data_IF_845270999501
#
_entry.id   IF_845270999501
#
_cell.length_a   1.000
_cell.length_b   1.000
_cell.length_c   1.000
_cell.angle_alpha   90.00
_cell.angle_beta   90.00
_cell.angle_gamma   90.00
#
_symmetry.space_group_name_H-M   'P 1'
#
loop_
_entity.id
_entity.type
_entity.pdbx_description
1 polymer ?
#
# COMPACT_ATOMS: atom_id res chain seq x y z
N UNK A 1 -6.43 2.83 16.94
CA UNK A 1 -5.60 2.15 17.19
C UNK A 1 -3.72 2.97 16.95
N UNK A 2 -3.05 3.56 17.51
CA UNK A 2 -1.90 4.22 17.59
C UNK A 2 -0.96 3.75 16.75
N UNK A 3 -1.20 2.45 16.70
CA UNK A 3 -0.20 1.71 15.73
C UNK A 3 -0.36 1.80 14.36
N UNK A 4 -2.04 2.36 14.06
CA UNK A 4 -2.14 2.85 12.53
C UNK A 4 -1.72 3.58 12.20
N UNK A 5 -1.31 4.64 12.89
CA UNK A 5 -0.77 6.34 12.84
C UNK A 5 -1.72 7.46 12.11
N UNK A 6 -2.84 7.30 12.33
CA UNK A 6 -3.75 8.34 11.63
C UNK A 6 -3.17 9.20 11.79
N UNK A 7 -2.68 9.96 12.30
CA UNK A 7 -1.68 11.21 13.23
C UNK A 7 -1.09 11.81 12.18
N UNK A 8 -0.23 10.37 11.94
CA UNK A 8 0.89 10.61 10.61
C UNK A 8 0.18 11.02 8.98
N UNK A 9 -0.91 10.15 8.91
CA UNK A 9 -1.44 10.42 7.85
C UNK A 9 -2.14 11.53 7.38
N UNK A 10 -2.80 12.08 8.33
CA UNK A 10 -3.14 13.53 8.75
C UNK A 10 -2.04 15.17 8.42
N UNK A 11 -1.15 14.71 9.46
CA UNK A 11 0.14 15.66 8.81
C UNK A 11 0.56 15.16 7.70
N UNK A 12 0.97 14.37 7.26
CA UNK A 12 0.96 14.10 5.37
C UNK A 12 -0.08 15.10 4.71
N UNK A 13 -0.96 15.05 4.73
CA UNK A 13 -2.34 15.81 4.21
C UNK A 13 -2.43 16.77 4.17
N UNK A 14 -2.24 17.73 5.62
CA UNK A 14 -2.03 18.72 5.96
C UNK A 14 -0.59 19.47 5.12
N UNK A 15 0.07 18.49 5.28
CA UNK A 15 1.36 19.36 4.53
C UNK A 15 1.36 19.48 3.03
N UNK A 16 0.40 19.19 2.02
CA UNK A 16 0.18 18.90 0.78
C UNK A 16 0.18 20.37 0.07
N UNK A 17 0.34 21.15 -0.52
CA UNK A 17 0.12 21.84 -1.50
C UNK A 17 -1.22 21.99 -1.91
N UNK A 18 -1.99 23.47 -1.87
CA UNK A 18 -3.33 23.19 -1.89
C UNK A 18 -4.06 22.48 -3.16
N UNK A 19 -3.69 23.22 -4.01
CA UNK A 19 -3.59 22.67 -5.71
C UNK A 19 -4.13 20.76 -5.64
N UNK A 20 -2.73 20.28 -4.90
CA UNK A 20 -3.12 18.94 -4.48
C UNK A 20 -4.19 17.97 -3.61
N UNK A 21 -3.93 19.34 -2.68
CA UNK A 21 -5.15 18.42 -1.32
C UNK A 21 -6.36 18.78 -1.60
N UNK A 22 -6.85 20.04 -2.42
CA UNK A 22 -8.30 20.40 -2.57
C UNK A 22 -8.79 18.75 -3.61
N UNK A 23 -7.84 17.98 -4.56
CA UNK A 23 -8.54 16.47 -5.30
C UNK A 23 -8.02 15.31 -4.55
N UNK A 24 -7.67 15.43 -3.30
CA UNK A 24 -7.84 14.06 -2.64
C UNK A 24 -8.78 13.70 -1.82
N UNK A 25 -9.36 12.47 -1.96
CA UNK A 25 -10.46 12.23 -1.56
C UNK A 25 -9.79 11.12 -0.20
N UNK A 26 -9.96 11.16 0.56
CA UNK A 26 -9.66 9.96 1.91
C UNK A 26 -10.36 8.99 2.00
N UNK A 27 -10.19 7.83 1.94
CA UNK A 27 -11.16 6.71 2.61
C UNK A 27 -10.65 5.89 3.66
N UNK A 28 -10.86 5.85 4.91
CA UNK A 28 -10.83 5.44 5.82
C UNK A 28 -11.08 4.10 6.19
N UNK A 29 -10.76 2.93 5.89
CA UNK A 29 -11.13 1.69 5.92
C UNK A 29 -11.06 1.17 7.54
N UNK A 30 -12.32 0.09 8.12
CA UNK A 30 -11.99 -0.27 9.40
C UNK A 30 -12.69 0.39 9.99
N UNK A 31 -12.15 1.04 11.23
CA UNK A 31 -12.71 1.89 11.98
C UNK A 31 -14.13 2.49 11.89
N UNK A 32 -13.78 3.21 10.99
CA UNK A 32 -15.26 4.55 10.59
C UNK A 32 -15.95 4.04 9.37
N UNK A 33 -15.45 3.25 8.00
CA UNK A 33 -16.08 2.24 7.22
C UNK A 33 -15.78 1.45 7.07
N UNK A 34 -16.82 0.43 7.20
CA UNK A 34 -16.83 -0.96 7.07
C UNK A 34 -17.11 -1.27 5.50
N UNK A 35 -16.56 -1.95 4.75
CA UNK A 35 -16.46 -2.48 3.79
C UNK A 35 -16.90 -4.07 3.75
N UNK A 36 -18.14 -4.71 2.73
CA UNK A 36 -17.56 -6.09 2.55
C UNK A 36 -16.48 -5.98 1.43
N UNK A 37 -16.44 -7.58 1.22
CA UNK A 37 -14.97 -8.12 0.74
C UNK A 37 -15.38 -7.29 -0.71
N UNK A 38 -16.40 -7.69 -1.33
CA UNK A 38 -16.54 -7.12 -2.94
C UNK A 38 -16.00 -5.59 -2.78
N UNK A 39 -16.86 -4.74 -1.83
CA UNK A 39 -16.92 -3.15 -1.77
C UNK A 39 -15.08 -2.96 -1.37
N UNK A 40 -14.47 -3.77 -0.51
CA UNK A 40 -13.06 -3.58 -0.74
C UNK A 40 -12.36 -3.78 -1.66
N UNK A 41 -12.56 -4.88 -2.47
CA UNK A 41 -11.80 -5.03 -3.88
C UNK A 41 -12.45 -3.78 -4.79
N UNK A 42 -13.30 -3.39 -4.86
CA UNK A 42 -14.00 -2.26 -5.37
C UNK A 42 -13.08 -1.08 -5.16
N UNK A 43 -13.14 -0.47 -4.13
CA UNK A 43 -12.32 0.71 -3.47
C UNK A 43 -10.70 0.66 -3.78
N UNK A 44 -10.42 -0.52 -4.00
CA UNK A 44 -8.52 -0.77 -4.03
C UNK A 44 -8.79 -0.30 -5.39
N UNK A 45 -9.43 -1.46 -6.38
CA UNK A 45 -9.53 -1.35 -7.49
C UNK A 45 -9.33 0.51 -8.24
N UNK A 46 -10.18 1.43 -7.48
CA UNK A 46 -10.49 2.72 -8.11
C UNK A 46 -9.40 3.62 -7.43
N UNK A 47 -8.84 3.05 -5.67
CA UNK A 47 -7.61 4.26 -5.27
C UNK A 47 -6.69 4.25 -6.17
N UNK A 48 -6.12 5.50 -6.53
CA UNK A 48 -4.97 5.81 -7.26
C UNK A 48 -3.66 5.12 -5.90
N UNK A 49 -3.88 5.36 -4.85
CA UNK A 49 -3.05 4.39 -3.92
C UNK A 49 -3.67 3.58 -2.59
N UNK A 50 -3.04 3.13 -1.83
CA UNK A 50 -2.58 2.56 -0.85
C UNK A 50 -1.88 3.39 0.35
N UNK A 51 -2.15 4.37 1.69
CA UNK A 51 -1.20 4.62 2.20
C UNK A 51 -1.28 3.60 3.45
N UNK A 52 -0.09 3.40 3.55
CA UNK A 52 -0.12 2.48 5.03
C UNK A 52 1.06 2.89 5.92
N UNK A 53 0.69 3.59 6.70
CA UNK A 53 1.93 4.25 8.11
C UNK A 53 2.21 3.31 8.96
N UNK A 54 1.38 2.35 9.21
CA UNK A 54 1.71 0.70 10.03
C UNK A 54 3.01 1.20 10.55
N UNK A 55 2.88 0.85 11.84
CA UNK A 55 4.79 0.52 12.57
C UNK A 55 4.98 -0.40 13.01
N UNK A 56 3.42 -1.50 13.32
CA UNK A 56 3.43 -2.69 13.89
C UNK A 56 2.41 -3.62 12.98
N UNK A 57 3.00 -4.55 12.53
CA UNK A 57 1.76 -5.78 11.69
C UNK A 57 2.55 -7.04 11.75
N UNK A 58 1.54 -8.00 11.50
CA UNK A 58 2.55 -9.67 11.44
C UNK A 58 2.15 -9.61 9.67
N UNK A 59 1.90 -9.94 9.16
CA UNK A 59 1.89 -10.28 7.65
C UNK A 59 1.92 -8.89 6.85
N UNK A 60 0.70 -7.98 7.15
CA UNK A 60 0.42 -6.76 5.96
C UNK A 60 -0.22 -7.10 5.16
N UNK A 61 -1.60 -7.75 5.66
CA UNK A 61 -3.03 -8.44 4.61
C UNK A 61 -3.42 -6.36 3.56
N UNK A 62 -3.09 -5.67 4.43
CA UNK A 62 -3.92 -4.42 3.65
C UNK A 62 -3.04 -4.33 2.68
N UNK A 63 -1.59 -4.38 2.42
CA UNK A 63 -1.06 -4.27 1.59
C UNK A 63 -0.84 -5.06 0.03
N UNK A 64 -1.31 -6.33 1.06
CA UNK A 64 -1.21 -7.13 0.09
C UNK A 64 -2.29 -7.98 -0.88
N UNK A 65 -3.55 -7.26 -0.19
CA UNK A 65 -4.98 -6.80 -0.89
C UNK A 65 -4.99 -5.84 -2.11
N UNK A 66 -3.94 -5.02 -1.51
CA UNK A 66 -4.25 -3.37 -2.16
C UNK A 66 -3.35 -3.93 -4.10
N UNK A 67 -2.10 -4.97 -3.48
CA UNK A 67 -1.34 -4.76 -4.71
C UNK A 67 -1.60 -6.05 -5.55
N UNK A 68 -2.84 -7.24 -4.87
CA UNK A 68 -3.57 -8.43 -5.68
C UNK A 68 -4.68 -7.68 -6.07
N UNK A 69 -5.12 -6.54 -6.22
CA UNK A 69 -6.40 -5.09 -6.77
C UNK A 69 -5.37 -4.71 -7.57
N UNK A 70 -4.54 -4.66 -7.56
CA UNK A 70 -3.47 -3.63 -8.76
C UNK A 70 -3.24 -1.92 -8.22
N UNK A 71 -3.54 -2.28 -7.02
CA UNK A 71 -3.71 -0.78 -6.69
C UNK A 71 -2.32 -0.50 -6.14
N UNK A 72 -1.47 0.84 -6.55
CA UNK A 72 -0.39 1.34 -6.05
C UNK A 72 -0.66 1.24 -4.36
N UNK A 73 0.87 0.93 -3.40
CA UNK A 73 1.24 1.25 -2.25
C UNK A 73 2.43 2.01 -1.74
N UNK A 74 2.19 3.10 -1.10
CA UNK A 74 2.94 3.62 0.09
C UNK A 74 3.25 3.48 1.35
N UNK A 75 4.07 2.71 1.76
CA UNK A 75 4.43 2.08 3.04
C UNK A 75 5.14 2.38 3.84
N UNK A 76 5.59 2.10 5.44
CA UNK A 76 6.48 2.67 6.47
C UNK A 76 7.39 1.60 5.70
N UNK A 77 8.54 1.99 5.67
CA UNK A 77 9.54 1.45 6.08
C UNK A 77 9.92 0.54 6.63
N UNK A 78 9.46 -0.74 7.18
CA UNK A 78 9.69 -1.54 8.82
C UNK A 78 10.39 -3.08 8.50
N UNK A 79 10.70 -3.67 8.58
CA UNK A 79 10.66 -5.50 8.34
C UNK A 79 9.92 -6.12 8.02
N UNK A 80 8.72 -6.28 8.35
CA UNK A 80 7.84 -6.95 8.62
C UNK A 80 7.02 -6.40 6.79
N UNK A 81 7.26 -5.17 6.80
CA UNK A 81 6.71 -4.56 5.22
C UNK A 81 7.93 -5.47 4.38
N UNK A 82 9.00 -4.63 5.06
CA UNK A 82 9.73 -5.36 3.69
C UNK A 82 9.97 -6.86 3.01
N UNK A 83 9.74 -7.51 3.94
CA UNK A 83 9.59 -8.99 3.43
C UNK A 83 8.02 -9.21 2.61
N UNK A 84 6.88 -8.47 2.40
CA UNK A 84 6.01 -8.52 1.62
C UNK A 84 5.74 -7.22 0.50
N UNK A 85 6.41 -6.01 0.48
CA UNK A 85 5.80 -5.07 -0.52
C UNK A 85 7.18 -4.52 -1.05
N UNK A 86 7.45 -4.70 -2.19
CA UNK A 86 8.61 -4.00 -3.07
C UNK A 86 9.22 -2.90 -2.47
N UNK A 87 10.87 -3.11 -2.63
CA UNK A 87 11.42 -1.71 -2.15
C UNK A 87 10.49 -0.34 -2.60
N UNK A 88 10.48 -0.09 -3.94
CA UNK A 88 9.79 1.20 -4.76
C UNK A 88 8.70 1.58 -3.74
N UNK A 89 7.89 0.87 -2.97
CA UNK A 89 6.70 1.36 -2.64
C UNK A 89 6.82 1.35 -0.72
N UNK A 90 8.53 1.37 0.16
CA UNK A 90 8.55 1.51 0.62
C UNK A 90 9.15 2.52 1.02
N UNK A 91 8.70 4.01 2.27
CA UNK A 91 9.21 5.02 2.43
C UNK A 91 9.53 5.10 3.40
N UNK A 92 10.65 5.90 4.52
CA UNK A 92 10.66 5.98 5.94
C UNK A 92 9.20 6.03 6.45
N UNK A 93 9.66 5.60 7.39
CA UNK A 93 8.88 5.53 8.59
C UNK A 93 8.04 6.99 9.27
N UNK A 94 8.88 8.09 9.40
CA UNK A 94 8.90 9.06 10.30
C UNK A 94 8.88 10.25 9.23
N UNK A 95 9.48 10.15 8.51
CA UNK A 95 9.40 11.54 7.13
C UNK A 95 8.37 12.07 6.35
N UNK A 96 7.68 13.04 6.77
CA UNK A 96 6.50 13.30 6.43
C UNK A 96 6.44 13.79 5.05
N UNK A 97 7.76 14.73 4.74
CA UNK A 97 8.13 15.26 3.47
C UNK A 97 7.78 14.24 2.45
N UNK A 98 8.90 13.04 2.97
CA UNK A 98 8.63 11.81 1.78
C UNK A 98 7.52 11.09 1.23
N UNK A 99 6.60 11.32 2.39
CA UNK A 99 4.86 10.79 1.67
C UNK A 99 4.26 12.16 0.80
N UNK A 100 4.45 13.17 1.46
CA UNK A 100 3.86 14.20 0.61
C UNK A 100 4.56 13.94 -1.14
N UNK A 101 5.65 14.06 -1.22
CA UNK A 101 6.90 14.01 -2.63
C UNK A 101 5.83 12.47 -3.17
N UNK A 102 5.96 11.54 -2.65
CA UNK A 102 4.68 10.78 -3.05
C UNK A 102 3.41 11.00 -3.75
N UNK A 103 2.51 11.56 -2.79
CA UNK A 103 1.84 11.93 -3.29
C UNK A 103 1.56 12.70 -4.13
N UNK A 104 2.28 14.04 -4.20
CA UNK A 104 2.12 14.81 -5.67
C UNK A 104 2.72 14.11 -6.96
N UNK A 105 3.18 13.19 -6.51
CA UNK A 105 3.96 12.77 -7.76
C UNK A 105 2.72 11.50 -8.61
N UNK A 106 1.74 10.78 -7.57
CA UNK A 106 0.05 10.31 -7.80
C UNK A 106 -0.41 11.32 -8.28
N UNK A 107 -0.65 12.35 -7.58
CA UNK A 107 -1.54 13.73 -8.24
C UNK A 107 -1.26 14.19 -9.62
N UNK A 108 0.25 14.12 -9.60
CA UNK A 108 0.99 14.59 -11.10
C UNK A 108 0.44 13.41 -12.22
N UNK A 109 0.62 12.14 -11.63
CA UNK A 109 0.64 11.12 -12.23
C UNK A 109 -1.15 11.15 -12.90
N UNK A 110 -2.12 11.35 -12.07
CA UNK A 110 -3.55 11.36 -12.62
C UNK A 110 -4.22 12.56 -13.33
N UNK A 111 -3.65 13.46 -12.75
CA UNK A 111 -3.52 14.99 -13.90
C UNK A 111 -3.01 14.53 -15.21
N UNK A 112 -2.48 13.79 -15.45
CA UNK A 112 -1.47 13.44 -16.60
C UNK A 112 -2.71 12.94 -17.83
N UNK A 113 -3.33 11.75 -16.77
CA UNK A 113 -3.77 11.09 -17.42
C UNK A 113 -5.32 11.29 -17.65
N UNK A 114 -5.58 13.12 -17.21
CA UNK A 114 -6.73 13.52 -17.70
C UNK A 114 -7.65 13.70 -16.74
N UNK A 115 -7.01 13.02 -15.33
CA UNK A 115 -8.40 13.09 -13.92
C UNK A 115 -9.07 12.00 -13.93
N UNK A 116 -8.87 11.14 -14.82
CA UNK A 116 -9.17 9.55 -14.89
C UNK A 116 -8.63 8.54 -13.81
N UNK A 117 -9.67 7.36 -13.59
CA UNK A 117 -8.71 6.35 -12.64
C UNK A 117 -8.39 5.49 -13.45
N UNK A 118 -6.94 5.60 -12.76
CA UNK A 118 -5.45 4.46 -13.35
C UNK A 118 -5.86 3.43 -13.49
N UNK A 119 -5.40 2.34 -14.36
CA UNK A 119 -5.44 1.13 -14.99
C UNK A 119 -4.49 0.41 -13.79
N UNK A 120 -5.11 -0.73 -13.84
CA UNK A 120 -4.56 -2.00 -12.58
C UNK A 120 -2.81 -1.54 -12.90
N UNK A 121 -1.81 -1.88 -11.75
CA UNK A 121 -0.88 -1.73 -11.63
C UNK A 121 -0.23 -3.48 -11.97
N UNK A 122 0.05 -3.94 -13.07
CA UNK A 122 0.26 -5.40 -13.43
C UNK A 122 1.60 -5.83 -12.08
N UNK A 123 2.70 -4.92 -12.33
CA UNK A 123 3.66 -5.72 -12.11
C UNK A 123 3.21 -5.90 -10.44
N UNK A 124 2.26 -5.03 -9.56
CA UNK A 124 2.02 -5.46 -8.15
C UNK A 124 1.36 -7.22 -8.40
N UNK A 125 0.49 -6.96 -9.06
CA UNK A 125 -0.32 -7.93 -9.17
C UNK A 125 0.45 -9.57 -9.34
N UNK A 126 1.76 -9.66 -10.24
CA UNK A 126 2.84 -10.51 -10.29
C UNK A 126 3.57 -10.60 -9.26
N UNK A 127 3.43 -9.74 -8.56
CA UNK A 127 4.50 -9.62 -7.41
C UNK A 127 4.01 -10.69 -6.24
N UNK A 128 2.84 -10.22 -6.25
CA UNK A 128 1.74 -11.15 -5.32
C UNK A 128 1.40 -12.32 -5.84
N UNK A 129 0.99 -12.36 -7.17
CA UNK A 129 1.09 -14.15 -7.70
C UNK A 129 2.54 -15.19 -7.28
N UNK A 130 3.82 -13.92 -7.69
CA UNK A 130 5.26 -14.94 -7.37
C UNK A 130 5.89 -14.61 -6.28
N UNK A 131 5.13 -14.27 -5.22
CA UNK A 131 5.79 -14.40 -3.94
C UNK A 131 4.38 -14.43 -2.76
N UNK A 132 3.83 -14.32 -2.66
CA UNK A 132 2.53 -14.51 -1.63
C UNK A 132 1.25 -15.28 -1.67
N UNK A 133 1.16 -15.61 -3.22
CA UNK A 133 0.55 -17.18 -3.09
C UNK A 133 1.01 -18.04 -2.62
N UNK A 134 -0.46 -18.99 -2.30
CA UNK A 134 -0.33 -20.18 -1.20
C UNK A 134 0.85 -21.18 -2.17
N UNK A 135 1.09 -21.17 -3.45
CA UNK A 135 2.08 -21.88 -3.86
C UNK A 135 3.60 -21.47 -3.66
N UNK A 136 3.49 -20.36 -3.50
CA UNK A 136 5.14 -19.83 -3.65
C UNK A 136 5.54 -20.04 -2.15
N UNK A 137 4.96 -19.45 -0.99
CA UNK A 137 4.65 -19.77 0.17
C UNK A 137 5.22 -21.27 0.45
N UNK A 138 4.49 -22.14 -0.47
CA UNK A 138 4.54 -23.12 -0.19
C UNK A 138 5.99 -23.96 -0.45
N UNK A 139 6.24 -23.34 -1.46
CA UNK A 139 7.84 -23.62 -2.19
C UNK A 139 8.63 -23.07 -1.01
N UNK A 140 8.72 -22.19 -0.88
CA UNK A 140 9.56 -21.58 0.02
C UNK A 140 9.91 -21.95 1.73
N UNK A 141 8.38 -22.86 2.00
CA UNK A 141 8.78 -23.59 3.42
C UNK A 141 9.80 -24.73 3.09
N UNK A 142 9.20 -25.25 1.95
CA UNK A 142 9.88 -26.81 1.44
C UNK A 142 11.50 -26.19 1.41
N UNK A 143 11.95 -25.12 0.79
CA UNK A 143 13.18 -24.85 0.38
C UNK A 143 13.73 -24.83 1.81
N UNK A 144 13.20 -24.34 2.84
CA UNK A 144 13.74 -23.63 4.08
C UNK A 144 13.82 -25.18 5.16
N UNK A 145 12.99 -26.29 4.60
CA UNK A 145 13.33 -27.45 5.29
C UNK A 145 14.43 -28.40 5.21
N UNK A 146 14.29 -28.14 3.61
CA UNK A 146 15.45 -28.94 3.06
C UNK A 146 16.94 -28.31 3.17
N UNK A 147 17.28 -27.10 3.53
CA UNK A 147 18.42 -26.32 3.81
C UNK A 147 18.74 -26.54 5.31
N UNK A 148 17.62 -26.97 6.31
CA UNK A 148 17.73 -27.03 7.71
C UNK A 148 17.99 -28.82 8.43
N UNK A 149 17.81 -29.67 7.12
CA UNK A 149 18.27 -31.15 7.10
C UNK A 149 19.52 -31.35 6.40
N UNK A 150 20.20 -30.29 5.89
CA UNK A 150 22.17 -30.22 5.26
C UNK A 150 22.76 -30.15 6.87
#
# INVERSE_FOLDING_TARGET
>A
EPRKRLDFVRDVITSLPEEVAQDIHMLHIGSEVKLSDEQLVAALQHAEALLFPSISEGFGYPPAEAMAAGCPVIAANLPAHNEVIPERCLLPATDVMAWVDEVVKVHAAWKRAGGVPRNPDDSLIEHVTASLSPEAQGKAMAKAFDNACE
#
